data_IF_165049689371
#
_entry.id   IF_165049689371
#
_cell.length_a   1.000
_cell.length_b   1.000
_cell.length_c   1.000
_cell.angle_alpha   90.00
_cell.angle_beta   90.00
_cell.angle_gamma   90.00
#
_symmetry.space_group_name_H-M   'P 1'
#
loop_
_entity.id
_entity.type
_entity.pdbx_description
1 polymer ?
#
# COMPACT_ATOMS: atom_id res chain seq x y z
N UNK A 1 11.37 -15.74 10.79
CA UNK A 1 9.77 -15.31 10.61
C UNK A 1 9.46 -14.15 9.98
N UNK A 2 9.08 -13.66 8.69
CA UNK A 2 8.69 -11.94 8.44
C UNK A 2 8.08 -11.57 8.83
N UNK A 3 8.37 -10.27 9.54
CA UNK A 3 7.42 -9.69 10.27
C UNK A 3 7.03 -8.47 8.87
N UNK A 4 5.60 -7.86 9.71
CA UNK A 4 4.47 -6.87 8.36
C UNK A 4 4.13 -5.64 9.27
N UNK A 5 4.46 -4.34 8.77
CA UNK A 5 3.55 -3.51 9.50
C UNK A 5 3.16 -2.90 7.78
N UNK A 6 1.44 -2.63 8.37
CA UNK A 6 0.38 -1.94 7.87
C UNK A 6 0.05 -0.54 8.15
N UNK A 7 0.68 0.58 7.28
CA UNK A 7 0.62 1.66 7.98
C UNK A 7 -0.67 2.29 6.97
N UNK A 8 -2.05 3.06 7.59
CA UNK A 8 -2.89 3.14 6.70
C UNK A 8 -3.42 4.82 7.23
N UNK A 9 -3.38 5.35 6.23
CA UNK A 9 -3.99 6.95 6.44
C UNK A 9 -5.16 7.22 5.68
N UNK A 10 -6.68 7.23 6.82
CA UNK A 10 -8.13 7.26 5.92
C UNK A 10 -8.43 8.35 5.93
N UNK A 11 -8.81 9.09 4.33
CA UNK A 11 -9.54 10.11 4.53
C UNK A 11 -10.69 9.73 4.48
N UNK A 12 -12.18 11.01 4.12
CA UNK A 12 -13.53 10.22 3.80
C UNK A 12 -14.02 9.87 3.12
N UNK A 13 -13.16 9.42 2.10
CA UNK A 13 -13.35 9.00 0.14
C UNK A 13 -12.51 8.29 -0.04
N UNK A 14 -10.88 8.15 0.76
CA UNK A 14 -9.61 7.47 0.50
C UNK A 14 -9.15 6.63 1.21
N UNK A 15 -8.20 6.11 1.34
CA UNK A 15 -7.64 5.08 1.97
C UNK A 15 -6.46 5.11 1.22
N UNK A 16 -4.75 5.83 1.73
CA UNK A 16 -3.52 5.46 1.36
C UNK A 16 -3.16 4.47 2.47
N UNK A 17 -1.89 3.52 1.94
CA UNK A 17 -1.33 2.34 2.90
C UNK A 17 -0.09 1.98 2.11
N UNK A 18 0.81 1.93 3.25
CA UNK A 18 2.37 1.25 2.78
C UNK A 18 2.07 -0.19 3.82
N UNK A 19 2.71 -1.04 2.59
CA UNK A 19 2.91 -2.54 3.72
C UNK A 19 4.43 -2.50 3.58
N UNK A 20 5.01 -2.07 4.68
CA UNK A 20 6.50 -2.37 5.07
C UNK A 20 6.62 -4.24 5.74
N UNK A 21 7.89 -5.16 4.54
CA UNK A 21 8.47 -6.27 5.23
C UNK A 21 9.36 -6.26 6.42
N UNK A 22 9.88 -6.86 7.17
CA UNK A 22 11.18 -7.03 7.46
C UNK A 22 11.45 -8.18 7.50
N UNK A 23 12.42 -8.42 6.72
CA UNK A 23 13.11 -10.45 7.27
C UNK A 23 13.87 -10.17 8.31
N UNK A 24 13.59 -11.66 8.60
CA UNK A 24 14.38 -11.83 9.68
C UNK A 24 16.33 -11.56 9.31
N UNK A 25 16.69 -10.49 10.53
CA UNK A 25 17.67 -9.97 10.87
C UNK A 25 18.35 -9.10 9.76
N UNK A 26 17.32 -8.18 8.89
CA UNK A 26 17.41 -7.39 7.99
C UNK A 26 16.95 -5.85 8.32
N UNK A 27 16.53 -4.94 7.61
CA UNK A 27 16.00 -3.68 7.89
C UNK A 27 14.82 -3.37 6.93
N UNK A 28 13.77 -2.71 7.78
CA UNK A 28 12.44 -1.85 7.26
C UNK A 28 12.60 -1.78 5.67
N UNK A 29 11.61 -2.82 4.78
CA UNK A 29 12.09 -2.55 3.52
C UNK A 29 10.07 -2.38 2.87
N UNK A 30 9.89 -1.31 1.96
CA UNK A 30 8.58 -0.60 1.35
C UNK A 30 8.41 -2.19 0.56
N UNK A 31 7.60 -3.31 1.09
CA UNK A 31 6.70 -3.86 -0.08
C UNK A 31 6.44 -3.11 -1.01
N UNK A 32 4.96 -2.75 -0.65
CA UNK A 32 3.70 -1.79 -1.55
C UNK A 32 3.47 -0.93 -0.78
N UNK A 33 3.31 0.31 -1.84
CA UNK A 33 2.37 1.23 -1.29
C UNK A 33 0.76 1.32 -1.96
N UNK A 34 -0.13 2.27 -2.02
CA UNK A 34 -0.99 2.17 -2.17
C UNK A 34 -2.09 3.38 -2.11
N UNK A 35 -3.04 3.37 -2.81
CA UNK A 35 -4.07 4.04 -2.62
C UNK A 35 -5.60 3.49 -3.12
N UNK A 36 -6.64 3.81 -2.26
CA UNK A 36 -7.69 3.78 -2.82
C UNK A 36 -8.63 5.21 -2.82
N UNK A 37 -9.19 5.35 -4.05
CA UNK A 37 -9.40 6.88 -4.08
C UNK A 37 -10.84 6.66 -4.55
N UNK A 38 -11.56 7.64 -4.44
CA UNK A 38 -13.51 7.73 -4.88
C UNK A 38 -14.62 6.50 -4.20
N UNK A 39 -14.07 6.27 -3.17
CA UNK A 39 -14.98 5.38 -1.94
C UNK A 39 -15.81 6.09 -1.50
N UNK A 40 -17.13 5.19 -2.00
CA UNK A 40 -18.60 5.70 -1.97
C UNK A 40 -18.51 6.83 -3.12
N UNK A 41 -18.08 6.53 -4.08
CA UNK A 41 -18.87 6.62 -5.76
C UNK A 41 -18.54 5.80 -6.89
N UNK A 42 -16.99 6.27 -7.12
CA UNK A 42 -16.59 5.44 -7.88
C UNK A 42 -14.68 4.78 -8.02
N UNK A 43 -14.78 3.49 -6.77
CA UNK A 43 -13.94 3.25 -6.22
C UNK A 43 -12.60 3.49 -7.40
N UNK A 44 -11.55 3.91 -6.83
CA UNK A 44 -10.06 3.34 -7.99
C UNK A 44 -9.11 2.66 -6.99
N UNK A 45 -8.14 1.75 -6.82
CA UNK A 45 -7.32 1.43 -6.84
C UNK A 45 -6.07 1.38 -7.90
N UNK A 46 -4.58 2.08 -6.73
CA UNK A 46 -3.75 2.16 -7.56
C UNK A 46 -2.60 1.65 -6.48
N UNK A 47 -1.98 0.83 -6.86
CA UNK A 47 -0.33 0.08 -5.85
C UNK A 47 0.39 0.13 -7.00
N UNK A 48 1.89 0.60 -6.20
CA UNK A 48 3.48 0.12 -6.63
C UNK A 48 4.09 -0.11 -5.46
N UNK A 49 5.49 -1.05 -5.60
CA UNK A 49 5.95 -1.40 -5.08
C UNK A 49 6.75 -0.35 -4.56
N UNK A 50 8.38 -0.83 -3.83
CA UNK A 50 9.07 -0.02 -3.52
C UNK A 50 9.99 0.74 -4.61
N UNK A 51 10.10 -0.22 -5.51
CA UNK A 51 10.61 -0.12 -7.20
C UNK A 51 10.14 0.60 -8.19
N UNK A 52 8.93 1.04 -7.47
CA UNK A 52 8.13 2.06 -8.98
C UNK A 52 7.39 1.14 -10.04
N UNK A 53 7.48 -0.42 -9.77
CA UNK A 53 6.54 -1.28 -10.10
C UNK A 53 4.94 -1.39 -10.18
N UNK A 54 4.41 -1.01 -11.35
CA UNK A 54 3.02 -1.21 -10.89
C UNK A 54 2.27 -2.45 -10.85
N UNK A 55 2.16 -2.57 -9.37
CA UNK A 55 1.57 -4.17 -8.68
C UNK A 55 -0.07 -4.35 -9.05
N UNK A 56 -0.95 -3.48 -9.06
CA UNK A 56 -2.20 -3.11 -9.33
C UNK A 56 -2.64 -2.00 -9.59
N UNK A 57 -3.65 -1.40 -10.45
CA UNK A 57 -4.52 -0.42 -11.31
C UNK A 57 -5.44 -0.58 -11.98
N UNK A 58 -6.67 -0.67 -11.08
CA UNK A 58 -8.19 -0.85 -11.23
C UNK A 58 -9.36 -0.31 -10.38
N UNK A 59 -10.39 0.00 -11.49
CA UNK A 59 -12.01 0.69 -11.15
C UNK A 59 -12.73 -0.02 -10.43
#
# INVERSE_FOLDING_TARGET
MDDYALILNAGSSSLKFCVFKRPLEDSWRLEARGQIEGIGTSPHLSVKQGSGQTLADED
#
